data_IF_749648615810
#
_entry.id   IF_749648615810
#
_cell.length_a   1.000
_cell.length_b   1.000
_cell.length_c   1.000
_cell.angle_alpha   90.00
_cell.angle_beta   90.00
_cell.angle_gamma   90.00
#
_symmetry.space_group_name_H-M   'P 1'
#
loop_
_entity.id
_entity.type
_entity.pdbx_description
1 polymer ?
#
# COMPACT_ATOMS: atom_id res chain seq x y z
N UNK A 1 -4.14 -3.26 -8.90
CA UNK A 1 -3.83 -1.75 -9.22
C UNK A 1 -4.75 -1.12 -9.52
N UNK A 2 -4.10 0.61 -9.39
CA UNK A 2 -5.01 1.23 -10.35
C UNK A 2 -4.80 2.19 -11.53
N UNK A 3 -5.32 2.88 -12.65
CA UNK A 3 -4.51 3.92 -13.08
C UNK A 3 -5.12 5.65 -12.51
N UNK A 4 -3.22 5.90 -12.60
CA UNK A 4 -3.71 7.55 -12.88
C UNK A 4 -4.62 8.42 -13.18
N UNK A 5 -5.78 9.03 -12.92
CA UNK A 5 -6.80 9.77 -14.12
C UNK A 5 -6.09 10.89 -14.08
N UNK A 6 -4.89 11.78 -13.38
CA UNK A 6 -4.67 13.14 -14.07
C UNK A 6 -2.69 13.21 -13.42
N UNK A 7 -2.76 14.71 -13.56
CA UNK A 7 -1.41 14.62 -13.16
C UNK A 7 -0.30 13.99 -14.04
N UNK A 8 1.29 14.37 -13.74
CA UNK A 8 2.24 13.89 -14.44
C UNK A 8 2.54 12.66 -14.65
N UNK A 9 1.56 11.65 -13.80
CA UNK A 9 1.39 10.02 -13.81
C UNK A 9 0.00 9.50 -14.47
N UNK A 10 -0.45 10.25 -15.31
CA UNK A 10 -1.85 10.01 -15.56
C UNK A 10 -1.82 9.04 -16.33
N UNK A 11 -2.25 8.06 -16.73
CA UNK A 11 -2.68 6.64 -17.69
C UNK A 11 -1.69 5.75 -17.09
N UNK A 12 -1.05 5.88 -15.97
CA UNK A 12 0.25 4.95 -15.43
C UNK A 12 -0.34 4.34 -14.34
N UNK A 13 -0.37 3.00 -14.15
CA UNK A 13 -0.59 2.24 -13.12
C UNK A 13 -0.03 2.25 -11.65
N UNK A 14 -0.51 2.35 -10.47
CA UNK A 14 0.41 2.17 -9.49
C UNK A 14 -0.45 1.36 -8.39
N UNK A 15 -0.36 1.35 -7.05
CA UNK A 15 -1.38 0.81 -5.95
C UNK A 15 -1.98 2.32 -5.61
N UNK A 16 -2.77 1.90 -5.02
CA UNK A 16 -3.47 2.65 -3.94
C UNK A 16 -2.78 3.33 -2.72
N UNK A 17 -2.56 4.59 -2.80
CA UNK A 17 -1.47 5.87 -2.08
C UNK A 17 -1.60 6.70 -1.46
N UNK A 18 -1.29 7.18 -0.58
CA UNK A 18 -1.39 8.69 -0.05
C UNK A 18 -0.69 8.97 1.28
N UNK A 19 -0.69 10.25 1.66
CA UNK A 19 0.11 10.56 2.83
C UNK A 19 -0.72 10.58 3.98
N UNK A 20 -0.24 9.57 5.30
CA UNK A 20 -0.52 9.75 6.13
C UNK A 20 -1.03 11.11 7.16
N UNK A 21 -2.04 11.17 7.46
CA UNK A 21 -2.42 11.61 8.76
C UNK A 21 -2.13 12.00 9.89
N UNK A 22 -1.64 13.29 10.47
CA UNK A 22 -1.09 13.41 11.61
C UNK A 22 -1.89 12.71 12.94
N UNK A 23 -3.04 11.97 12.97
CA UNK A 23 -3.31 11.51 13.93
C UNK A 23 -4.28 10.56 13.41
N UNK A 24 -3.34 9.83 12.21
CA UNK A 24 -3.04 8.07 12.08
C UNK A 24 -2.06 7.34 12.07
N UNK A 25 -2.57 6.27 12.19
CA UNK A 25 -0.71 5.26 12.07
C UNK A 25 -0.58 5.01 10.69
N UNK A 26 0.67 4.29 9.63
CA UNK A 26 0.67 4.96 8.51
C UNK A 26 0.05 3.45 7.53
N UNK A 27 -0.62 2.20 8.71
CA UNK A 27 -1.24 1.23 8.22
C UNK A 27 -3.24 1.69 8.08
N UNK A 28 -3.18 2.74 9.28
CA UNK A 28 -4.95 2.94 8.59
C UNK A 28 -4.85 3.79 7.41
N UNK A 29 -3.73 4.73 7.63
CA UNK A 29 -3.52 5.91 6.15
C UNK A 29 -3.71 4.37 4.53
N UNK A 30 -3.11 4.01 4.86
CA UNK A 30 -3.25 2.48 3.38
C UNK A 30 -4.94 2.05 3.35
N UNK A 31 -5.51 1.84 4.66
CA UNK A 31 -6.75 1.55 4.57
C UNK A 31 -7.76 2.73 4.40
N UNK A 32 -7.48 3.42 4.76
CA UNK A 32 -8.12 4.66 4.35
C UNK A 32 -7.88 4.78 3.01
N UNK A 33 -6.63 4.77 2.32
CA UNK A 33 -6.64 5.48 0.86
C UNK A 33 -7.45 3.97 0.03
N UNK A 34 -7.29 3.06 0.34
CA UNK A 34 -7.62 2.24 -0.38
C UNK A 34 -9.50 1.85 0.28
N UNK A 35 -9.72 2.20 0.39
CA UNK A 35 -11.51 2.64 0.54
C UNK A 35 -11.82 3.70 -0.08
N UNK A 36 -10.64 5.13 -0.04
CA UNK A 36 -11.29 6.36 -1.13
C UNK A 36 -11.26 5.89 -2.33
N UNK A 37 -10.06 5.40 -2.98
CA UNK A 37 -9.64 5.12 -4.29
C UNK A 37 -10.16 3.97 -5.04
N UNK A 38 -10.42 3.12 -3.84
CA UNK A 38 -11.14 1.33 -4.70
C UNK A 38 -12.45 1.68 -4.05
N UNK A 39 -13.11 2.14 -3.23
CA UNK A 39 -14.35 1.61 -2.08
C UNK A 39 -14.08 0.20 -1.85
N UNK A 40 -12.86 -0.26 -1.29
CA UNK A 40 -12.71 -1.60 -0.53
C UNK A 40 -12.25 -1.26 1.19
N UNK A 41 -12.65 -2.13 1.57
CA UNK A 41 -12.39 -2.50 2.82
C UNK A 41 -11.31 -3.60 3.09
N UNK A 42 -10.17 -3.86 3.91
CA UNK A 42 -9.13 -4.74 4.03
C UNK A 42 -8.79 -5.10 5.38
N UNK A 43 -7.85 -6.27 5.16
CA UNK A 43 -7.25 -6.21 6.76
C UNK A 43 -5.69 -6.45 6.22
N UNK A 44 -5.32 -5.43 6.94
CA UNK A 44 -3.79 -5.38 6.58
C UNK A 44 -3.13 -6.92 7.15
N UNK A 45 -1.77 -7.57 6.13
CA UNK A 45 -1.13 -8.34 6.53
C UNK A 45 0.24 -8.58 6.82
N UNK A 46 0.44 -7.83 6.33
CA UNK A 46 1.95 -6.86 6.92
C UNK A 46 2.55 -6.23 5.97
N UNK A 47 3.74 -5.82 6.26
CA UNK A 47 4.59 -4.91 5.51
C UNK A 47 5.14 -5.25 4.21
N UNK A 48 5.23 -5.17 3.49
CA UNK A 48 5.93 -5.86 2.01
C UNK A 48 7.31 -5.30 1.93
N UNK A 49 7.06 -3.60 1.75
CA UNK A 49 8.59 -3.00 1.22
C UNK A 49 8.60 -1.62 2.46
N UNK A 50 9.27 -1.10 2.28
CA UNK A 50 9.97 0.23 2.78
C UNK A 50 10.89 0.70 2.09
N UNK A 51 10.49 1.93 1.58
CA UNK A 51 11.17 2.62 0.95
C UNK A 51 11.77 4.55 1.33
N UNK A 52 12.82 4.40 1.89
CA UNK A 52 13.62 5.28 2.41
C UNK A 52 14.10 6.83 1.25
N UNK A 53 14.19 8.19 2.16
CA UNK A 53 13.93 9.21 1.00
C UNK A 53 14.53 10.48 1.71
N UNK A 54 14.58 11.06 1.07
CA UNK A 54 15.37 12.56 1.60
C UNK A 54 14.04 13.47 0.63
N UNK A 55 12.92 13.85 0.87
CA UNK A 55 11.80 14.81 0.17
C UNK A 55 11.96 16.39 0.81
N UNK A 56 12.28 17.13 0.49
CA UNK A 56 12.61 18.76 0.32
C UNK A 56 13.14 18.92 1.79
N UNK A 57 14.65 18.23 1.46
CA UNK A 57 15.34 18.16 2.88
C UNK A 57 15.20 17.52 4.17
N UNK A 58 13.86 16.81 4.16
CA UNK A 58 13.18 15.55 5.31
C UNK A 58 13.23 14.58 5.31
N UNK A 59 13.96 13.72 5.85
CA UNK A 59 13.65 12.28 5.85
C UNK A 59 12.20 11.88 5.30
N UNK A 60 11.94 11.05 4.43
CA UNK A 60 10.65 10.39 4.36
C UNK A 60 10.72 9.14 4.04
N UNK A 61 9.47 8.07 4.15
CA UNK A 61 9.41 6.76 4.26
C UNK A 61 7.68 6.33 3.42
N UNK A 62 8.16 5.73 2.41
CA UNK A 62 6.93 4.67 2.14
C UNK A 62 6.70 3.62 2.69
N UNK A 63 5.74 3.10 2.87
CA UNK A 63 5.61 1.82 3.70
C UNK A 63 4.41 1.36 2.38
N UNK A 64 5.02 -0.48 2.19
CA UNK A 64 3.87 -0.99 1.32
C UNK A 64 3.12 -1.99 1.99
N UNK A 65 1.99 -2.03 2.19
CA UNK A 65 1.55 -2.82 3.02
C UNK A 65 0.85 -4.08 1.85
N UNK A 66 0.93 -5.25 2.34
CA UNK A 66 -0.27 -6.79 1.71
C UNK A 66 -1.54 -6.47 2.40
N UNK A 67 -2.75 -6.14 1.48
CA UNK A 67 -4.10 -6.27 2.30
C UNK A 67 -5.07 -7.27 1.89
N UNK A 68 -5.46 -7.98 2.74
CA UNK A 68 -6.20 -8.92 1.92
C UNK A 68 -7.81 -8.28 1.80
N UNK A 69 -8.48 -8.00 0.87
CA UNK A 69 -9.74 -7.08 0.46
C UNK A 69 -10.98 -8.16 1.12
N UNK A 70 -11.55 -7.39 1.84
CA UNK A 70 -12.89 -7.85 2.04
C UNK A 70 -14.24 -7.97 0.63
N UNK A 71 -13.81 -7.83 -0.33
CA UNK A 71 -14.69 -7.76 -1.40
C UNK A 71 -13.41 -7.41 -2.75
N UNK A 72 -13.90 -8.19 -3.81
CA UNK A 72 -13.66 -7.89 -5.28
C UNK A 72 -14.25 -6.92 -6.34
N UNK A 73 -15.10 -6.48 -5.48
CA UNK A 73 -16.30 -5.39 -5.76
C UNK A 73 -15.75 -3.97 -5.80
N UNK A 74 -14.88 -3.24 -6.72
CA UNK A 74 -14.13 -2.15 -6.93
C UNK A 74 -15.19 -1.01 -7.04
N UNK A 75 -15.44 -0.08 -6.45
CA UNK A 75 -15.93 1.49 -7.18
C UNK A 75 -14.91 2.65 -7.06
N UNK A 76 -14.22 2.93 -8.07
CA UNK A 76 -13.24 3.69 -7.80
C UNK A 76 -13.96 5.51 -8.17
N UNK A 77 -13.12 6.61 -7.32
CA UNK A 77 -13.02 7.40 -7.43
C UNK A 77 -12.62 8.13 -8.74
N UNK A 78 -13.44 8.61 -9.61
CA UNK A 78 -13.25 8.87 -11.14
C UNK A 78 -12.20 9.90 -11.11
N UNK A 79 -12.14 10.88 -9.98
CA UNK A 79 -11.63 12.19 -10.08
C UNK A 79 -9.86 11.54 -10.30
N UNK A 80 -9.49 10.73 -8.93
CA UNK A 80 -8.01 10.59 -8.88
C UNK A 80 -7.68 9.84 -10.26
N UNK A 81 -8.41 8.41 -9.98
CA UNK A 81 -8.41 6.69 -10.77
C UNK A 81 -9.10 6.68 -11.76
N UNK A 82 -8.78 6.35 -13.10
CA UNK A 82 -9.39 6.56 -13.94
C UNK A 82 -9.63 4.99 -14.33
N UNK A 83 -9.05 4.34 -14.07
CA UNK A 83 -9.79 2.47 -14.41
C UNK A 83 -8.69 1.76 -12.81
N UNK A 84 -8.86 0.42 -13.05
CA UNK A 84 -8.57 -0.60 -11.87
C UNK A 84 -8.27 -1.76 -12.70
N UNK A 85 -7.89 -2.77 -12.05
CA UNK A 85 -7.52 -4.33 -12.40
C UNK A 85 -6.56 -4.91 -11.28
N UNK A 86 -7.01 -6.63 -11.41
CA UNK A 86 -6.92 -7.05 -10.72
C UNK A 86 -5.29 -8.28 -11.97
N UNK A 87 -4.32 -8.66 -11.42
CA UNK A 87 -3.23 -8.50 -11.90
C UNK A 87 -2.48 -9.98 -11.52
N UNK A 88 -2.26 -10.95 -12.68
CA UNK A 88 -1.15 -12.42 -12.28
C UNK A 88 0.05 -11.64 -12.04
N UNK A 89 0.94 -12.26 -12.00
CA UNK A 89 2.52 -12.58 -12.08
C UNK A 89 2.87 -12.45 -13.55
N UNK A 90 1.96 -13.00 -14.08
CA UNK A 90 2.63 -12.94 -15.82
C UNK A 90 2.01 -11.60 -16.62
N UNK A 91 1.07 -11.16 -15.92
CA UNK A 91 0.26 -10.10 -16.59
C UNK A 91 0.81 -8.72 -16.06
N UNK A 92 1.50 -8.64 -15.05
CA UNK A 92 2.42 -7.20 -14.09
C UNK A 92 3.49 -7.18 -14.83
N UNK A 93 4.04 -8.29 -16.26
CA UNK A 93 5.28 -7.81 -16.60
C UNK A 93 5.19 -6.23 -18.00
N UNK A 94 3.80 -6.64 -18.34
CA UNK A 94 3.54 -5.70 -19.65
C UNK A 94 2.50 -4.12 -19.10
N UNK A 95 2.39 -4.16 -17.40
CA UNK A 95 2.01 -2.97 -16.99
C UNK A 95 2.74 -1.82 -17.09
N UNK A 96 2.40 -0.63 -17.50
CA UNK A 96 2.79 0.43 -17.44
C UNK A 96 3.19 1.27 -16.51
N UNK A 97 3.85 1.17 -15.51
CA UNK A 97 4.14 1.38 -13.81
C UNK A 97 4.16 3.09 -13.82
N UNK A 98 3.86 3.56 -12.79
CA UNK A 98 4.48 5.20 -12.42
C UNK A 98 5.83 4.94 -11.87
N UNK A 99 6.58 3.70 -11.71
CA UNK A 99 7.62 3.69 -11.64
C UNK A 99 8.38 2.10 -11.39
N UNK A 100 9.80 2.30 -11.97
CA UNK A 100 10.34 0.82 -11.18
C UNK A 100 10.34 0.57 -10.00
N UNK A 101 10.10 0.76 -9.50
CA UNK A 101 9.80 0.96 -7.51
C UNK A 101 8.31 0.34 -7.81
N UNK A 102 7.37 1.18 -7.83
CA UNK A 102 5.86 0.54 -8.07
C UNK A 102 6.05 -1.40 -8.09
N UNK A 103 6.63 -1.25 -10.12
CA UNK A 103 6.42 -2.60 -10.32
C UNK A 103 7.36 -3.63 -9.67
N UNK A 104 8.18 -3.29 -8.60
CA UNK A 104 9.02 -4.03 -8.12
C UNK A 104 8.33 -4.29 -6.61
N UNK A 105 7.53 -3.57 -6.10
CA UNK A 105 6.54 -3.60 -5.02
C UNK A 105 5.25 -4.89 -5.62
N UNK A 106 5.12 -4.08 -6.59
CA UNK A 106 3.78 -5.21 -7.37
C UNK A 106 4.15 -6.57 -7.07
N UNK A 107 5.46 -6.79 -8.19
CA UNK A 107 5.75 -7.87 -8.15
C UNK A 107 6.13 -8.96 -6.73
N UNK A 108 7.04 -8.25 -5.60
CA UNK A 108 6.98 -8.63 -4.27
C UNK A 108 5.52 -8.91 -3.57
N UNK A 109 4.50 -8.33 -3.91
CA UNK A 109 2.98 -8.77 -3.56
C UNK A 109 2.88 -10.14 -3.84
N UNK A 110 3.27 -10.36 -5.45
CA UNK A 110 2.60 -11.53 -6.27
C UNK A 110 3.47 -12.40 -5.65
N UNK A 111 4.42 -12.53 -5.12
CA UNK A 111 5.70 -13.50 -5.38
C UNK A 111 5.13 -14.62 -4.16
N UNK A 112 4.45 -14.40 -3.22
CA UNK A 112 4.34 -14.78 -1.48
C UNK A 112 5.38 -14.68 -0.94
N UNK A 113 6.34 -13.89 -0.77
CA UNK A 113 7.54 -13.13 0.23
C UNK A 113 7.11 -13.33 1.51
N UNK A 114 7.64 -13.71 2.35
CA UNK A 114 7.18 -13.46 3.98
C UNK A 114 6.92 -11.92 4.28
N UNK A 115 5.80 -11.42 4.59
CA UNK A 115 5.50 -10.33 4.89
C UNK A 115 6.09 -10.06 6.90
N UNK A 116 6.16 -8.78 6.78
CA UNK A 116 6.48 -8.36 8.35
C UNK A 116 5.37 -8.31 8.84
N UNK A 117 4.95 -9.24 10.21
CA UNK A 117 3.96 -9.22 10.65
C UNK A 117 3.77 -8.19 11.66
N UNK A 118 2.74 -7.50 12.00
CA UNK A 118 2.09 -6.84 12.56
C UNK A 118 1.05 -6.96 14.12
N UNK A 119 2.11 -6.72 15.04
CA UNK A 119 2.32 -7.08 16.59
C UNK A 119 1.02 -5.83 16.93
N UNK A 120 0.75 -6.05 17.82
CA UNK A 120 -0.27 -4.58 18.82
C UNK A 120 0.36 -4.54 19.90
N UNK A 121 0.96 -3.66 20.05
CA UNK A 121 1.75 -3.01 21.31
C UNK A 121 1.10 -2.62 22.51
N UNK A 122 -0.16 -2.15 22.04
CA UNK A 122 -0.99 -1.04 22.93
C UNK A 122 -0.90 -1.51 24.42
N UNK A 123 -1.08 -2.67 24.77
CA UNK A 123 -1.34 -3.33 25.82
C UNK A 123 0.07 -2.88 27.03
N UNK A 124 1.47 -2.95 26.38
CA UNK A 124 2.95 -2.53 27.14
C UNK A 124 3.50 -1.50 27.12
N UNK A 125 2.55 -0.54 26.53
CA UNK A 125 3.21 1.07 26.79
C UNK A 125 2.15 1.95 27.23
N UNK A 126 2.67 2.96 27.50
CA UNK A 126 1.99 4.10 28.21
C UNK A 126 1.41 4.84 26.55
N UNK A 127 2.47 4.64 25.69
CA UNK A 127 1.97 5.28 23.85
C UNK A 127 1.58 3.94 23.61
N UNK A 128 0.27 3.78 22.77
CA UNK A 128 0.13 2.79 21.73
C UNK A 128 0.83 2.43 20.53
N UNK A 129 1.67 1.17 20.03
CA UNK A 129 2.39 0.98 19.46
C UNK A 129 2.51 0.03 18.28
N UNK A 130 2.79 0.24 17.27
CA UNK A 130 2.41 -1.71 16.25
C UNK A 130 3.46 -1.82 16.02
N UNK A 131 4.36 -3.11 16.10
CA UNK A 131 5.70 -3.57 15.49
C UNK A 131 5.31 -4.73 14.65
N UNK A 132 6.33 -4.14 13.40
CA UNK A 132 6.47 -5.05 12.00
C UNK A 132 7.29 -6.14 12.56
N UNK A 133 7.33 -7.64 12.52
CA UNK A 133 8.63 -8.17 12.39
C UNK A 133 8.77 -9.45 11.56
N UNK A 134 9.72 -10.09 11.18
CA UNK A 134 9.88 -10.92 10.36
C UNK A 134 9.17 -12.70 11.03
N UNK A 135 9.57 -12.52 11.86
CA UNK A 135 9.43 -13.59 12.48
C UNK A 135 8.67 -13.22 14.16
N UNK A 136 7.94 -13.66 15.39
CA UNK A 136 7.78 -13.46 16.23
C UNK A 136 7.85 -14.70 17.07
N UNK A 137 8.38 -15.30 17.90
CA UNK A 137 8.09 -15.88 19.14
C UNK A 137 7.35 -15.43 20.25
N UNK A 138 6.32 -14.47 20.03
CA UNK A 138 5.56 -13.97 20.96
C UNK A 138 4.60 -14.19 21.57
#
# INVERSE_FOLDING_TARGET
>A
LVKEAAGKHAGLWGAPKGYANSDEYPMQSALRELKEECGIDGDIKGIIAVRETIRSGMPALFIAYSIHPKTTDITIDNEEISDFGWFGITEIESVNFISKTMKSIAKCALMNTPHMLCLDGSEEAKSPYYLHVQNSDF
#
